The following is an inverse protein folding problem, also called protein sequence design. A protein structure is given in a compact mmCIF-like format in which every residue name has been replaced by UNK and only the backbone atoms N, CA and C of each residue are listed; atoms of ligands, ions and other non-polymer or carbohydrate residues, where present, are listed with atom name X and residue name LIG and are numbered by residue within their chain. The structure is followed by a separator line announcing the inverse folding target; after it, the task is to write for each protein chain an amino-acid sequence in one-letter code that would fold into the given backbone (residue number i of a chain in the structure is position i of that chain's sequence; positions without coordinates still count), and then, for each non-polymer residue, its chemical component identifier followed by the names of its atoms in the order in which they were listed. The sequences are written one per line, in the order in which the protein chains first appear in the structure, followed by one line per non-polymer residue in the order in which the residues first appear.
data_IF_481668006828
#
_entry.id   IF_481668006828
#
_cell.length_a   1.000
_cell.length_b   1.000
_cell.length_c   1.000
_cell.angle_alpha   90.00
_cell.angle_beta   90.00
_cell.angle_gamma   90.00
#
_symmetry.space_group_name_H-M   'P 1'
#
loop_
_entity.id
_entity.type
_entity.pdbx_description
1 polymer ?
#
# COMPACT_ATOMS: atom_id res chain seq x y z
N UNK A 1 -29.61 10.48 59.99
CA UNK A 1 -30.07 9.52 60.64
C UNK A 1 -32.04 9.48 59.81
N UNK A 2 -31.90 8.24 59.35
CA UNK A 2 -33.04 7.21 59.57
C UNK A 2 -34.36 8.60 59.30
N UNK A 3 -35.42 8.37 58.26
CA UNK A 3 -35.98 7.30 57.24
C UNK A 3 -36.77 7.78 56.91
N UNK A 4 -36.72 7.00 54.93
CA UNK A 4 -37.96 7.15 54.46
C UNK A 4 -39.67 7.58 54.02
N UNK A 5 -40.64 8.05 53.53
CA UNK A 5 -41.37 7.98 53.13
C UNK A 5 -41.56 8.35 51.57
N UNK A 6 -42.10 7.75 50.28
CA UNK A 6 -42.42 6.22 50.08
C UNK A 6 -42.51 5.87 48.64
N UNK A 7 -42.95 4.50 48.93
CA UNK A 7 -42.27 3.10 48.07
C UNK A 7 -43.18 3.35 46.40
N UNK A 8 -42.63 2.58 45.60
CA UNK A 8 -42.90 1.20 45.47
C UNK A 8 -42.36 0.81 43.84
N UNK A 9 -41.46 -0.23 43.91
CA UNK A 9 -41.42 -1.33 42.68
C UNK A 9 -40.83 -1.65 41.57
N UNK A 10 -39.81 -1.62 41.13
CA UNK A 10 -39.19 -3.36 41.37
C UNK A 10 -37.85 -3.50 40.55
N UNK A 11 -36.45 -3.80 41.50
CA UNK A 11 -35.51 -4.65 40.44
C UNK A 11 -35.62 -5.65 39.35
N UNK A 12 -35.13 -5.65 38.23
CA UNK A 12 -34.61 -6.83 37.85
C UNK A 12 -33.37 -6.42 36.31
N UNK A 13 -32.45 -7.03 36.56
CA UNK A 13 -31.79 -7.71 35.74
C UNK A 13 -30.89 -7.00 34.48
N UNK A 14 -29.83 -6.52 35.12
CA UNK A 14 -28.53 -6.40 33.95
C UNK A 14 -28.37 -7.96 33.46
N UNK A 15 -28.86 -7.82 32.30
CA UNK A 15 -27.85 -9.42 31.55
C UNK A 15 -26.98 -8.91 30.49
N UNK A 16 -25.63 -9.47 30.38
CA UNK A 16 -24.61 -9.49 29.34
C UNK A 16 -25.30 -9.58 28.22
N UNK A 17 -24.85 -8.78 27.42
CA UNK A 17 -25.35 -9.59 26.09
C UNK A 17 -23.88 -10.30 25.53
N UNK A 18 -24.55 -11.61 26.12
CA UNK A 18 -23.41 -12.99 25.73
C UNK A 18 -23.51 -13.16 24.25
N UNK A 19 -22.31 -12.70 23.50
CA UNK A 19 -22.76 -13.28 21.88
C UNK A 19 -22.54 -14.52 21.92
N UNK A 20 -23.41 -15.35 21.38
CA UNK A 20 -23.46 -16.63 21.29
C UNK A 20 -22.66 -17.15 20.31
N UNK A 21 -21.51 -17.74 20.67
CA UNK A 21 -20.22 -18.29 20.05
C UNK A 21 -21.06 -20.03 19.30
N UNK A 22 -22.07 -20.00 18.80
CA UNK A 22 -21.74 -21.87 18.69
C UNK A 22 -23.25 -21.27 16.92
N UNK A 23 -22.97 -20.28 16.37
CA UNK A 23 -23.78 -20.90 15.10
C UNK A 23 -22.89 -20.26 13.93
N UNK A 24 -22.90 -21.32 13.23
CA UNK A 24 -22.40 -21.99 11.99
C UNK A 24 -22.22 -21.10 10.78
N UNK A 25 -20.70 -20.28 10.44
CA UNK A 25 -20.75 -19.12 9.32
C UNK A 25 -21.59 -19.09 8.08
N UNK A 26 -21.89 -20.23 8.06
CA UNK A 26 -22.79 -20.32 6.73
C UNK A 26 -24.34 -20.63 6.82
N UNK A 27 -24.77 -20.82 8.44
CA UNK A 27 -26.31 -20.43 8.18
C UNK A 27 -26.89 -19.28 7.66
N UNK A 28 -28.44 -19.73 7.12
CA UNK A 28 -29.39 -18.88 6.69
C UNK A 28 -29.52 -17.69 7.31
N UNK A 29 -28.89 -16.29 7.19
CA UNK A 29 -29.69 -15.34 8.18
C UNK A 29 -31.25 -15.17 8.25
N UNK A 30 -31.73 -15.11 9.54
CA UNK A 30 -33.37 -15.01 9.13
C UNK A 30 -33.98 -13.88 9.19
N UNK A 31 -33.78 -12.56 9.52
CA UNK A 31 -34.01 -11.21 9.24
C UNK A 31 -33.56 -9.91 8.35
N UNK A 32 -33.79 -9.58 8.29
CA UNK A 32 -32.74 -8.08 7.39
C UNK A 32 -32.31 -7.13 8.61
N UNK A 33 -32.54 -7.26 9.55
CA UNK A 33 -31.92 -6.69 10.68
C UNK A 33 -30.38 -7.28 10.76
N UNK A 34 -30.50 -8.77 11.27
CA UNK A 34 -29.38 -9.47 10.71
C UNK A 34 -28.28 -9.47 9.74
N UNK A 35 -28.74 -9.11 8.65
CA UNK A 35 -28.05 -8.92 7.76
C UNK A 35 -27.26 -7.42 7.91
N UNK A 36 -27.77 -6.55 8.58
CA UNK A 36 -26.78 -4.94 8.91
C UNK A 36 -25.71 -5.41 9.18
N UNK A 37 -25.91 -6.36 10.59
CA UNK A 37 -24.69 -6.54 10.99
C UNK A 37 -23.89 -7.27 10.50
N UNK A 38 -23.52 -7.81 9.41
CA UNK A 38 -22.83 -8.29 8.52
C UNK A 38 -22.29 -7.10 7.75
N UNK A 39 -22.60 -5.94 7.42
CA UNK A 39 -21.94 -4.81 6.57
C UNK A 39 -20.92 -4.39 7.82
N UNK A 40 -20.48 -3.63 9.03
CA UNK A 40 -19.20 -2.95 9.70
C UNK A 40 -18.50 -4.45 9.33
N UNK A 41 -18.63 -5.68 9.44
CA UNK A 41 -18.05 -6.84 9.99
C UNK A 41 -17.03 -6.81 7.66
N UNK A 42 -18.23 -7.07 7.19
CA UNK A 42 -17.78 -6.84 5.79
C UNK A 42 -16.49 -5.55 5.42
N UNK A 43 -17.25 -4.36 5.89
CA UNK A 43 -16.01 -3.21 5.42
C UNK A 43 -14.84 -2.94 6.43
N UNK A 44 -14.72 -3.84 7.74
CA UNK A 44 -13.73 -3.93 8.54
C UNK A 44 -12.68 -4.55 7.66
N UNK A 45 -13.32 -5.72 7.28
CA UNK A 45 -12.30 -6.74 6.59
C UNK A 45 -11.57 -6.22 4.97
N UNK A 46 -13.35 -5.42 3.98
CA UNK A 46 -13.22 -5.25 2.71
C UNK A 46 -12.62 -4.12 2.67
N UNK A 47 -13.18 -2.92 3.29
CA UNK A 47 -12.17 -1.50 3.71
C UNK A 47 -13.27 -0.55 2.29
N UNK A 48 -13.29 0.48 2.21
CA UNK A 48 -13.65 1.41 1.15
C UNK A 48 -13.08 1.51 -0.13
N UNK A 49 -11.61 1.26 0.22
CA UNK A 49 -10.65 1.80 -0.61
C UNK A 49 -9.79 0.45 -0.90
N UNK A 50 -9.70 -0.48 -0.45
CA UNK A 50 -9.18 -1.94 -0.58
C UNK A 50 -8.45 -2.06 -2.12
N UNK A 51 -9.70 -2.02 -3.02
CA UNK A 51 -9.51 -2.18 -4.23
C UNK A 51 -8.51 -1.25 -5.05
N UNK A 52 -8.37 -0.31 -4.53
CA UNK A 52 -7.06 0.88 -5.19
C UNK A 52 -6.20 0.26 -4.70
N UNK A 53 -5.78 -0.22 -3.06
CA UNK A 53 -4.56 -1.01 -1.96
C UNK A 53 -3.95 -2.30 -2.94
N UNK A 54 -5.22 -3.03 -3.41
CA UNK A 54 -4.70 -4.26 -3.35
C UNK A 54 -4.51 -4.35 -5.11
N UNK A 55 -4.76 -3.39 -6.15
CA UNK A 55 -4.59 -3.36 -7.32
C UNK A 55 -2.94 -3.02 -7.49
N UNK A 56 -2.47 -1.81 -6.48
CA UNK A 56 -1.57 -0.95 -6.23
C UNK A 56 -0.60 -2.41 -5.56
N UNK A 57 -0.54 -3.06 -4.76
CA UNK A 57 0.07 -3.78 -4.38
C UNK A 57 0.63 -4.81 -5.19
N UNK A 58 -0.37 -5.15 -5.74
CA UNK A 58 -0.25 -6.36 -6.96
C UNK A 58 0.81 -5.69 -7.93
N UNK A 59 0.42 -4.75 -8.61
CA UNK A 59 1.66 -4.08 -9.34
C UNK A 59 3.00 -4.05 -8.99
N UNK A 60 3.28 -3.47 -7.57
CA UNK A 60 4.49 -3.81 -7.19
C UNK A 60 5.08 -4.40 -6.92
N UNK A 61 4.59 -5.58 -6.85
CA UNK A 61 4.85 -6.73 -6.04
C UNK A 61 5.04 -7.53 -7.26
N UNK A 62 4.09 -7.89 -8.06
CA UNK A 62 3.95 -8.58 -9.09
C UNK A 62 3.89 -8.16 -10.65
N UNK A 63 3.60 -7.22 -10.96
CA UNK A 63 3.10 -6.44 -11.68
C UNK A 63 4.39 -5.66 -13.05
N UNK A 64 4.91 -5.18 -12.05
CA UNK A 64 6.57 -4.86 -12.52
C UNK A 64 7.03 -5.52 -12.82
N UNK A 65 7.18 -6.68 -11.82
CA UNK A 65 8.18 -7.81 -12.26
C UNK A 65 7.92 -8.23 -13.50
N UNK A 66 6.65 -8.62 -13.82
CA UNK A 66 6.02 -9.17 -15.48
C UNK A 66 6.97 -8.10 -16.21
N UNK A 67 6.78 -6.78 -16.08
CA UNK A 67 6.72 -6.33 -17.17
C UNK A 67 8.28 -6.07 -17.64
N UNK A 68 9.24 -5.98 -16.43
CA UNK A 68 10.78 -6.00 -16.56
C UNK A 68 11.39 -7.42 -17.47
N UNK A 69 10.82 -8.49 -17.08
CA UNK A 69 10.65 -9.79 -17.30
C UNK A 69 10.04 -9.75 -18.74
N UNK A 70 9.74 -9.35 -19.35
CA UNK A 70 9.14 -9.16 -20.93
C UNK A 70 10.20 -7.86 -22.16
N UNK A 71 10.76 -7.22 -21.22
CA UNK A 71 11.85 -6.34 -21.47
C UNK A 71 13.36 -6.20 -21.21
N UNK A 72 13.60 -7.71 -20.91
CA UNK A 72 14.26 -7.91 -19.82
C UNK A 72 16.37 -7.37 -20.72
N UNK A 73 15.89 -7.45 -21.82
CA UNK A 73 17.21 -7.88 -22.74
C UNK A 73 17.29 -6.53 -23.30
N UNK A 74 18.38 -5.36 -23.89
CA UNK A 74 18.97 -4.41 -24.89
C UNK A 74 20.11 -5.00 -25.17
N UNK A 75 19.95 -5.12 -26.57
CA UNK A 75 21.08 -5.35 -27.25
C UNK A 75 21.67 -4.03 -28.18
N UNK A 76 23.07 -3.87 -28.60
CA UNK A 76 23.44 -3.03 -29.17
C UNK A 76 23.46 -3.14 -31.06
N UNK A 77 22.90 -2.69 -31.45
CA UNK A 77 22.27 -2.61 -32.89
C UNK A 77 23.96 -2.33 -33.73
N UNK A 78 24.95 -1.85 -33.17
CA UNK A 78 26.20 -2.10 -33.82
C UNK A 78 26.96 -3.75 -33.39
N UNK A 79 27.23 -3.95 -32.82
CA UNK A 79 27.54 -5.36 -32.06
C UNK A 79 26.71 -5.70 -30.86
N UNK A 80 26.06 -7.32 -31.66
CA UNK A 80 24.92 -8.03 -31.07
C UNK A 80 25.75 -8.71 -29.95
N UNK A 81 27.28 -8.83 -29.56
CA UNK A 81 27.74 -8.80 -27.89
C UNK A 81 27.38 -7.98 -27.11
N UNK A 82 27.20 -6.83 -27.16
CA UNK A 82 27.26 -6.03 -26.33
C UNK A 82 25.23 -5.78 -25.99
N UNK A 83 25.41 -6.00 -24.52
CA UNK A 83 23.98 -6.34 -24.11
C UNK A 83 24.17 -5.55 -22.98
N UNK A 84 22.68 -5.43 -22.40
CA UNK A 84 22.56 -4.61 -21.03
C UNK A 84 21.14 -5.57 -20.84
N UNK A 85 21.16 -6.33 -19.88
CA UNK A 85 20.12 -7.15 -19.35
C UNK A 85 19.70 -7.00 -17.60
N UNK A 86 18.49 -6.85 -17.64
CA UNK A 86 18.04 -6.57 -16.59
C UNK A 86 16.79 -8.05 -15.49
N UNK A 87 18.37 -8.02 -14.57
CA UNK A 87 17.65 -9.30 -13.93
C UNK A 87 16.70 -9.47 -12.87
N UNK A 88 16.72 -8.78 -12.04
CA UNK A 88 15.46 -8.68 -10.99
C UNK A 88 14.86 -6.95 -11.28
N UNK A 89 13.57 -6.51 -10.32
CA UNK A 89 13.34 -4.73 -10.37
C UNK A 89 12.73 -5.22 -8.83
N UNK A 90 12.55 -3.71 -7.99
CA UNK A 90 12.09 -4.01 -6.64
C UNK A 90 11.95 -2.73 -6.62
N UNK A 91 10.92 -1.90 -5.48
CA UNK A 91 10.75 -0.55 -5.15
C UNK A 91 10.95 -0.47 -3.83
N UNK A 92 11.55 0.23 -3.51
CA UNK A 92 12.46 0.55 -2.06
C UNK A 92 11.00 1.43 -1.53
N UNK A 93 11.91 1.87 0.09
CA UNK A 93 10.70 2.36 0.46
C UNK A 93 10.80 4.17 0.21
N UNK A 94 10.00 5.00 0.08
CA UNK A 94 9.78 6.27 0.45
C UNK A 94 11.16 7.03 0.59
N UNK A 95 11.49 7.71 0.03
CA UNK A 95 12.89 8.21 0.69
C UNK A 95 13.30 9.52 0.30
N UNK A 96 14.10 10.57 0.25
CA UNK A 96 14.45 11.72 -0.67
C UNK A 96 16.26 12.00 -0.24
N UNK A 97 16.82 11.72 -1.76
CA UNK A 97 18.29 12.39 -1.10
C UNK A 97 18.36 13.94 -1.15
N UNK A 98 19.07 14.13 0.13
CA UNK A 98 19.62 15.40 -0.02
C UNK A 98 21.27 15.28 0.42
N UNK A 99 21.74 16.77 0.19
CA UNK A 99 23.23 16.34 0.05
C UNK A 99 24.23 14.80 0.09
N UNK A 100 23.54 14.03 -0.76
CA UNK A 100 24.20 12.64 -1.39
C UNK A 100 23.53 11.37 -0.35
N UNK A 101 22.78 12.12 1.19
CA UNK A 101 22.43 11.35 1.86
C UNK A 101 20.58 10.77 1.40
N UNK A 102 20.06 9.57 1.69
CA UNK A 102 19.44 8.95 1.16
C UNK A 102 18.45 9.02 2.89
N UNK A 103 17.53 10.51 2.88
CA UNK A 103 16.71 9.97 4.12
C UNK A 103 15.03 9.73 3.92
N UNK A 104 14.29 8.89 4.49
CA UNK A 104 12.97 8.49 4.81
C UNK A 104 11.93 9.67 4.60
N UNK A 105 11.27 9.29 3.79
CA UNK A 105 10.21 10.73 3.81
C UNK A 105 8.85 10.24 4.61
N UNK A 106 7.97 10.67 4.62
CA UNK A 106 6.58 10.90 5.46
C UNK A 106 5.37 11.47 4.32
N UNK A 107 4.74 10.89 4.54
CA UNK A 107 3.66 11.55 3.77
C UNK A 107 3.01 12.87 4.26
N UNK A 108 2.87 13.62 5.32
CA UNK A 108 2.88 14.38 6.14
C UNK A 108 4.22 15.65 5.77
N UNK A 109 5.75 15.08 5.58
CA UNK A 109 6.04 15.61 4.95
C UNK A 109 6.45 16.28 3.64
N UNK A 110 6.08 15.53 2.91
CA UNK A 110 5.77 15.91 1.39
C UNK A 110 4.39 16.91 1.20
N UNK A 111 2.87 16.33 1.92
CA UNK A 111 1.82 17.68 1.89
C UNK A 111 2.97 19.35 2.34
N UNK A 112 3.47 19.37 3.00
CA UNK A 112 4.06 20.66 3.96
C UNK A 112 5.16 20.85 2.62
N UNK A 113 5.79 20.30 2.32
CA UNK A 113 7.38 20.07 1.51
C UNK A 113 6.82 20.70 -0.07
N UNK A 114 5.74 20.60 -0.48
CA UNK A 114 5.00 20.47 -2.02
C UNK A 114 6.18 19.71 -2.90
N UNK A 115 6.80 18.48 -1.91
CA UNK A 115 7.35 17.15 -2.92
C UNK A 115 6.85 16.26 -2.87
N UNK A 116 6.78 15.65 -3.89
CA UNK A 116 6.08 13.85 -3.91
C UNK A 116 6.76 12.78 -3.44
N UNK A 117 5.67 12.37 -2.63
CA UNK A 117 5.94 11.36 -1.86
C UNK A 117 6.23 9.87 -2.82
N UNK A 118 7.18 9.20 -2.79
CA UNK A 118 7.96 8.63 -3.82
C UNK A 118 9.05 7.74 -3.37
N UNK A 119 9.13 6.50 -3.42
CA UNK A 119 10.33 5.28 -3.52
C UNK A 119 11.08 4.93 -4.74
N UNK A 120 12.91 4.62 -4.55
CA UNK A 120 13.15 4.51 -5.85
C UNK A 120 12.58 2.99 -6.49
N UNK A 121 13.36 3.33 -7.39
CA UNK A 121 13.25 1.95 -8.19
C UNK A 121 14.21 1.30 -8.49
N UNK A 122 14.36 0.23 -8.16
CA UNK A 122 15.89 -0.57 -7.97
C UNK A 122 15.99 -1.36 -8.89
N UNK A 123 17.36 -1.79 -9.81
CA UNK A 123 16.96 -2.67 -11.00
C UNK A 123 18.07 -3.21 -10.30
N UNK A 124 18.80 -4.79 -10.75
CA UNK A 124 19.78 -5.64 -10.32
C UNK A 124 19.86 -5.83 -12.40
N UNK A 125 21.44 -5.84 -13.01
CA UNK A 125 21.28 -5.32 -14.03
C UNK A 125 22.67 -6.44 -14.44
N UNK A 126 22.61 -7.16 -15.40
CA UNK A 126 24.63 -7.39 -16.12
C UNK A 126 24.24 -6.87 -17.19
N UNK A 127 25.68 -6.26 -17.40
CA UNK A 127 25.95 -5.56 -18.72
C UNK A 127 27.53 -6.13 -19.05
N UNK A 128 27.91 -6.18 -20.40
CA UNK A 128 29.22 -6.07 -20.90
C UNK A 128 29.89 -5.00 -21.17
N UNK A 129 30.88 -4.86 -20.66
CA UNK A 129 31.99 -3.75 -20.45
C UNK A 129 33.11 -4.28 -20.56
N UNK A 130 33.55 -3.32 -21.56
CA UNK A 130 34.98 -3.94 -22.50
C UNK A 130 35.54 -2.40 -23.87
N UNK A 131 36.74 -2.13 -23.94
CA UNK A 131 37.68 -1.48 -24.80
C UNK A 131 38.78 -2.15 -25.23
N UNK A 132 39.15 -2.14 -26.86
CA UNK A 132 40.31 -3.08 -26.75
C UNK A 132 40.15 -4.09 -26.70
N UNK A 133 38.92 -5.26 -27.15
CA UNK A 133 39.07 -6.32 -27.60
C UNK A 133 38.77 -7.34 -26.42
N UNK A 134 38.67 -6.76 -24.79
CA UNK A 134 38.24 -7.84 -23.86
C UNK A 134 36.73 -7.31 -23.96
N UNK A 135 36.15 -8.12 -23.47
CA UNK A 135 34.57 -8.30 -23.07
C UNK A 135 34.84 -8.93 -21.80
N UNK A 136 34.03 -7.91 -20.84
CA UNK A 136 33.63 -8.38 -19.47
C UNK A 136 32.27 -8.50 -19.21
N UNK A 137 31.76 -9.69 -18.39
CA UNK A 137 30.21 -9.42 -17.84
C UNK A 137 30.33 -9.01 -16.47
N UNK A 138 29.46 -7.71 -16.57
CA UNK A 138 29.68 -7.01 -15.06
C UNK A 138 28.40 -7.28 -14.56
N UNK A 139 27.97 -7.06 -13.37
CA UNK A 139 26.52 -7.32 -12.98
C UNK A 139 26.50 -6.08 -11.19
N UNK A 140 25.45 -5.16 -11.59
CA UNK A 140 25.06 -4.46 -10.56
C UNK A 140 23.94 -4.25 -10.36
N UNK A 141 23.93 -4.59 -8.66
CA UNK A 141 22.75 -4.58 -8.00
C UNK A 141 22.59 -2.89 -7.49
N UNK A 142 21.44 -3.10 -7.14
CA UNK A 142 20.59 -2.20 -6.71
C UNK A 142 20.39 -0.42 -7.31
N UNK A 143 20.92 -0.35 -8.69
CA UNK A 143 20.38 0.53 -9.85
C UNK A 143 19.23 1.41 -9.82
N UNK A 144 19.15 2.71 -9.28
CA UNK A 144 18.50 3.83 -9.13
C UNK A 144 18.09 4.15 -10.81
N UNK A 145 16.79 3.77 -11.11
CA UNK A 145 16.27 3.71 -12.51
C UNK A 145 15.47 4.78 -12.78
N UNK A 146 14.83 5.28 -11.52
CA UNK A 146 13.33 6.47 -11.14
C UNK A 146 13.25 5.85 -10.37
N UNK A 147 12.21 6.73 -9.88
CA UNK A 147 11.26 6.83 -8.48
C UNK A 147 9.57 6.50 -8.78
N UNK A 148 9.11 5.94 -7.72
CA UNK A 148 7.72 5.51 -8.00
C UNK A 148 6.88 6.43 -7.29
N UNK A 149 5.99 6.99 -7.44
CA UNK A 149 4.79 7.26 -6.55
C UNK A 149 4.25 6.79 -5.29
N UNK A 150 3.98 6.52 -4.57
CA UNK A 150 3.67 5.28 -3.43
C UNK A 150 2.08 6.17 -2.96
N UNK A 151 1.58 5.23 -2.97
CA UNK A 151 -0.26 5.09 -2.46
C UNK A 151 0.12 5.06 -0.75
N UNK A 152 -0.54 5.86 -0.20
CA UNK A 152 -0.58 6.06 1.00
C UNK A 152 -1.24 4.70 1.73
N UNK A 153 -1.21 4.22 2.75
CA UNK A 153 -1.48 3.12 3.00
C UNK A 153 -1.36 1.62 2.69
N UNK A 154 -0.42 1.67 1.25
CA UNK A 154 0.24 0.43 0.51
C UNK A 154 0.93 -0.51 1.32
N UNK A 155 1.74 -1.26 0.53
CA UNK A 155 2.91 -2.49 1.55
C UNK A 155 4.06 -1.59 1.52
N UNK A 156 4.22 -0.57 0.48
CA UNK A 156 5.43 -0.31 0.18
C UNK A 156 5.64 1.25 1.38
N UNK A 157 3.94 2.45 1.51
CA UNK A 157 4.17 2.69 2.73
C UNK A 157 4.44 3.18 3.56
N UNK A 158 5.26 3.86 4.59
CA UNK A 158 5.88 3.95 5.92
C UNK A 158 4.34 3.63 6.63
N UNK A 159 3.21 4.51 6.67
CA UNK A 159 2.06 3.82 7.54
C UNK A 159 1.64 2.98 7.40
N UNK A 160 2.02 1.45 6.60
CA UNK A 160 1.43 0.26 6.41
C UNK A 160 1.63 -0.35 7.76
N UNK A 161 0.28 -0.88 8.05
CA UNK A 161 0.96 -2.00 9.40
C UNK A 161 0.69 -0.78 10.71
N UNK A 162 0.86 -0.07 10.57
CA UNK A 162 1.34 0.93 12.07
C UNK A 162 -0.27 1.40 12.67
N UNK A 163 -0.10 1.14 14.16
CA UNK A 163 -1.09 1.80 15.07
C UNK A 163 -1.68 2.97 15.17
N UNK A 164 -2.66 3.13 15.98
CA UNK A 164 -2.98 4.38 16.07
C UNK A 164 -2.17 5.63 16.54
N UNK A 165 -1.10 5.24 17.89
CA UNK A 165 -0.33 5.73 18.64
C UNK A 165 0.92 6.09 17.59
N UNK A 166 1.13 5.38 16.83
CA UNK A 166 2.29 5.29 15.93
C UNK A 166 1.94 6.15 14.75
N UNK A 167 0.64 6.58 14.53
CA UNK A 167 0.49 7.25 13.47
C UNK A 167 0.45 8.79 13.76
N UNK A 168 -0.41 8.77 15.26
CA UNK A 168 -0.34 10.06 15.53
C UNK A 168 1.09 10.50 15.83
N UNK A 169 2.28 9.75 16.25
CA UNK A 169 3.41 10.29 16.07
C UNK A 169 3.99 10.74 14.66
N UNK A 170 3.54 10.47 13.45
CA UNK A 170 3.86 10.71 11.84
C UNK A 170 3.21 11.59 11.84
N UNK A 171 1.90 12.22 12.28
CA UNK A 171 1.18 13.24 11.95
C UNK A 171 0.13 13.27 11.19
N UNK A 172 0.09 11.52 11.03
CA UNK A 172 -1.56 10.97 10.49
C UNK A 172 -2.17 11.01 11.21
N UNK A 173 -3.67 10.58 10.21
CA UNK A 173 -5.04 10.55 10.89
C UNK A 173 -5.23 8.86 10.71
N UNK A 174 -5.78 8.21 12.30
CA UNK A 174 -5.84 6.78 12.22
C UNK A 174 -6.84 6.55 11.12
N UNK A 175 -7.83 7.50 11.04
CA UNK A 175 -9.42 7.26 10.37
C UNK A 175 -8.78 7.51 8.89
N UNK A 176 -7.43 7.63 8.41
CA UNK A 176 -7.42 8.91 6.96
C UNK A 176 -7.25 7.03 6.15
N UNK A 177 -8.49 6.39 4.87
CA UNK A 177 -8.35 5.46 4.74
C UNK A 177 -7.13 5.27 3.95
N UNK A 178 -6.59 6.14 3.45
CA UNK A 178 -4.87 6.21 1.92
C UNK A 178 -6.04 5.94 1.00
N UNK A 179 -4.79 5.20 0.05
CA UNK A 179 -5.85 4.62 -1.38
C UNK A 179 -5.49 6.04 -3.05
N UNK A 180 -5.04 6.83 -1.87
CA UNK A 180 -4.49 8.33 -2.89
C UNK A 180 -3.04 8.62 -2.50
N UNK A 181 -2.32 9.69 -3.77
CA UNK A 181 -1.25 9.54 -3.67
C UNK A 181 -0.62 11.16 -3.09
N UNK A 182 0.07 11.52 -3.20
CA UNK A 182 0.65 13.33 -2.18
C UNK A 182 2.05 13.22 -3.61
N UNK A 183 1.58 14.23 -4.53
CA UNK A 183 2.35 14.65 -5.70
C UNK A 183 2.23 16.35 -5.65
N UNK A 184 3.47 16.41 -4.92
CA UNK A 184 3.57 18.11 -5.20
C UNK A 184 2.95 18.85 -4.96
N UNK A 185 2.93 18.58 -3.21
CA UNK A 185 2.22 18.72 -2.07
C UNK A 185 0.90 18.23 -2.14
N UNK A 186 0.55 17.77 -3.05
CA UNK A 186 -0.97 18.07 -3.32
C UNK A 186 -1.43 16.39 -3.51
N UNK A 187 -2.76 15.59 -3.09
CA UNK A 187 -3.61 14.94 -2.71
C UNK A 187 -4.33 14.22 -4.35
N UNK A 188 -3.88 12.95 -4.63
CA UNK A 188 -4.54 12.63 -6.19
C UNK A 188 -4.59 11.71 -6.17
N UNK A 189 -5.86 11.26 -6.60
CA UNK A 189 -6.74 9.86 -6.49
C UNK A 189 -6.92 9.65 -8.42
N UNK A 190 -6.73 8.04 -8.45
CA UNK A 190 -6.77 7.60 -9.71
C UNK A 190 -8.27 7.26 -9.62
N UNK A 191 -8.94 7.77 -10.85
CA UNK A 191 -10.44 7.20 -10.93
C UNK A 191 -10.35 6.01 -11.52
N UNK A 192 -11.44 4.75 -11.16
CA UNK A 192 -11.20 3.97 -11.99
C UNK A 192 -12.09 3.88 -13.09
N UNK A 193 -11.45 3.50 -14.34
CA UNK A 193 -11.93 3.46 -15.67
C UNK A 193 -12.54 2.80 -16.04
N UNK A 194 -13.78 2.24 -16.26
CA UNK A 194 -14.51 1.01 -16.98
C UNK A 194 -14.49 0.95 -18.37
N UNK A 195 -14.11 -0.01 -18.69
CA UNK A 195 -13.47 -0.20 -19.81
C UNK A 195 -14.98 -1.41 -20.51
N UNK A 196 -15.17 -1.22 -21.87
CA UNK A 196 -16.25 -2.27 -22.26
C UNK A 196 -15.40 -3.17 -22.55
N UNK A 197 -15.51 -4.69 -22.73
CA UNK A 197 -15.05 -5.26 -23.97
C UNK A 197 -15.59 -5.83 -24.63
N UNK A 198 -15.23 -5.12 -26.12
CA UNK A 198 -15.63 -5.14 -27.07
C UNK A 198 -15.31 -6.97 -27.39
N UNK A 199 -16.45 -7.45 -27.66
CA UNK A 199 -15.70 -8.83 -28.04
C UNK A 199 -16.02 -8.59 -29.86
#
# INVERSE_FOLDING_TARGET
MVVVQGDSMSEENVVDHLIDKQKPAAAPVKSAVDKFQLLPEFLKVRGLVKQHLDSFNYFINTGIKKIVRANDRIVSTVDPSLYLRFTDVRIGKPSMVVDAISEQITPHMCRLSDTTYAAPILVNIEYISGSHGRKEKMIKNDVVIGRMPIMLRSCCCVLYGKNEAELARLGECPLDPGGYFVVKGTEKVILCLLFTNAF
#
